data_IF_461263797713
#
_entry.id   IF_461263797713
#
_cell.length_a   1.000
_cell.length_b   1.000
_cell.length_c   1.000
_cell.angle_alpha   90.00
_cell.angle_beta   90.00
_cell.angle_gamma   90.00
#
_symmetry.space_group_name_H-M   'P 1'
#
loop_
_entity.id
_entity.type
_entity.pdbx_description
1 polymer ?
#
# COMPACT_ATOMS: atom_id res chain seq x y z
N UNK A 1 8.48 -26.93 -8.06
CA UNK A 1 7.34 -26.09 -8.19
C UNK A 1 6.00 -26.73 -8.66
N UNK A 2 4.67 -26.91 -8.07
CA UNK A 2 3.26 -27.41 -8.58
C UNK A 2 3.19 -26.35 -9.77
N UNK A 3 2.36 -26.93 -10.86
CA UNK A 3 2.19 -25.79 -11.77
C UNK A 3 0.98 -24.69 -11.24
N UNK A 4 1.02 -23.41 -11.37
CA UNK A 4 0.20 -22.44 -10.69
C UNK A 4 -1.67 -22.95 -11.41
N UNK A 5 -2.36 -22.69 -10.41
CA UNK A 5 -3.60 -23.26 -10.65
C UNK A 5 -4.62 -22.40 -11.45
N UNK A 6 -5.60 -22.97 -12.34
CA UNK A 6 -5.80 -21.98 -13.28
C UNK A 6 -6.51 -20.67 -13.21
N UNK A 7 -7.17 -20.70 -11.82
CA UNK A 7 -7.29 -19.04 -11.40
C UNK A 7 -6.07 -18.13 -11.65
N UNK A 8 -4.77 -18.53 -10.72
CA UNK A 8 -3.92 -17.63 -10.91
C UNK A 8 -3.42 -17.36 -11.94
N UNK A 9 -3.24 -18.56 -13.23
CA UNK A 9 -3.04 -17.75 -14.59
C UNK A 9 -4.16 -17.21 -15.00
N UNK A 10 -5.80 -17.22 -14.80
CA UNK A 10 -6.61 -16.17 -15.39
C UNK A 10 -6.57 -14.90 -14.32
N UNK A 11 -5.88 -14.71 -13.28
CA UNK A 11 -5.22 -13.51 -12.76
C UNK A 11 -4.68 -12.84 -13.39
N UNK A 12 -3.35 -13.78 -13.17
CA UNK A 12 -2.02 -13.01 -14.15
C UNK A 12 -2.08 -12.58 -15.46
N UNK A 13 -3.47 -12.63 -16.06
CA UNK A 13 -3.62 -11.84 -17.35
C UNK A 13 -4.50 -10.32 -17.30
N UNK A 14 -5.15 -10.22 -15.96
CA UNK A 14 -5.92 -9.21 -15.68
C UNK A 14 -4.91 -7.81 -15.50
N UNK A 15 -5.17 -6.72 -15.60
CA UNK A 15 -5.27 -5.38 -15.15
C UNK A 15 -4.76 -5.15 -14.26
N UNK A 16 -5.90 -5.71 -12.99
CA UNK A 16 -5.21 -5.61 -11.98
C UNK A 16 -3.73 -6.52 -11.27
N UNK A 17 -3.23 -7.83 -11.63
CA UNK A 17 -1.95 -8.13 -11.86
C UNK A 17 -0.75 -7.71 -12.34
N UNK A 18 -1.67 -6.30 -13.57
CA UNK A 18 -0.70 -5.89 -13.64
C UNK A 18 -0.16 -4.60 -12.87
N UNK A 19 -0.67 -4.23 -12.53
CA UNK A 19 -0.52 -2.82 -11.01
C UNK A 19 -0.16 -3.36 -10.20
N UNK A 20 -0.24 -4.54 -9.68
CA UNK A 20 -0.10 -4.94 -8.42
C UNK A 20 1.87 -5.15 -9.14
N UNK A 21 1.94 -6.03 -9.80
CA UNK A 21 3.60 -5.87 -10.43
C UNK A 21 4.36 -4.50 -10.50
N UNK A 22 3.60 -3.43 -10.80
CA UNK A 22 4.33 -2.06 -10.87
C UNK A 22 4.48 -1.53 -9.89
N UNK A 23 5.73 -0.83 -10.20
CA UNK A 23 5.65 0.19 -8.89
C UNK A 23 5.50 1.28 -8.71
N UNK A 24 4.41 1.90 -9.34
CA UNK A 24 3.95 3.12 -9.54
C UNK A 24 3.20 3.25 -8.28
N UNK A 25 1.73 2.43 -7.99
CA UNK A 25 0.74 2.52 -7.06
C UNK A 25 1.95 2.74 -5.20
N UNK A 26 2.73 1.93 -5.58
CA UNK A 26 3.83 2.31 -4.13
C UNK A 26 4.41 3.44 -3.67
N UNK A 27 4.77 3.91 -4.73
CA UNK A 27 5.80 5.04 -5.04
C UNK A 27 4.99 6.56 -5.35
N UNK A 28 3.67 6.01 -5.66
CA UNK A 28 2.55 6.85 -5.38
C UNK A 28 1.83 7.48 -3.96
N UNK A 29 1.95 5.91 -3.29
CA UNK A 29 1.40 6.11 -2.15
C UNK A 29 2.52 6.79 -0.94
N UNK A 30 4.16 6.50 -1.84
CA UNK A 30 5.09 7.19 -0.70
C UNK A 30 5.54 8.28 -0.73
N UNK A 31 5.01 8.90 -2.23
CA UNK A 31 4.99 10.49 -2.49
C UNK A 31 4.11 11.22 -1.67
N UNK A 32 2.53 10.39 -1.84
CA UNK A 32 1.51 11.57 -0.68
C UNK A 32 1.75 11.02 0.89
N UNK A 33 2.56 10.01 1.11
CA UNK A 33 2.93 10.50 2.38
C UNK A 33 3.86 11.35 3.33
N UNK A 34 5.04 11.26 2.23
CA UNK A 34 5.96 12.32 1.95
C UNK A 34 5.21 13.74 1.68
N UNK A 35 4.49 14.05 0.85
CA UNK A 35 3.52 15.32 1.09
C UNK A 35 2.59 15.78 2.13
N UNK A 36 2.65 15.08 2.71
CA UNK A 36 1.90 14.60 3.96
C UNK A 36 2.73 15.35 5.43
N UNK A 37 3.94 15.54 5.83
CA UNK A 37 4.83 15.45 6.28
C UNK A 37 4.88 16.86 6.65
N UNK A 38 4.54 17.60 6.30
CA UNK A 38 4.70 19.57 6.74
C UNK A 38 3.19 19.23 7.33
N UNK A 39 2.18 19.04 7.08
CA UNK A 39 0.89 18.54 7.86
C UNK A 39 1.25 17.90 9.48
N UNK A 40 2.05 16.68 9.09
CA UNK A 40 2.12 16.41 9.78
C UNK A 40 2.91 17.20 11.36
N UNK A 41 4.39 17.44 10.70
CA UNK A 41 4.89 18.17 11.42
C UNK A 41 4.67 18.94 12.71
N UNK A 42 3.16 19.98 11.82
CA UNK A 42 2.45 20.90 12.39
C UNK A 42 1.74 20.55 13.18
N UNK A 43 1.41 18.69 13.53
CA UNK A 43 0.33 18.38 14.27
C UNK A 43 -1.19 18.93 13.63
N UNK A 44 -1.03 18.90 12.63
CA UNK A 44 -2.37 18.96 12.27
C UNK A 44 -3.91 18.11 12.54
N UNK A 45 -4.58 18.66 12.78
CA UNK A 45 -5.55 18.04 13.42
C UNK A 45 -6.21 16.33 12.57
N UNK A 46 -6.48 15.34 13.26
CA UNK A 46 -6.40 14.08 12.80
C UNK A 46 -5.15 13.45 11.76
N UNK A 47 -4.32 14.46 12.01
CA UNK A 47 -2.79 13.71 10.98
C UNK A 47 -2.25 12.75 12.00
N UNK A 48 -1.59 11.46 11.45
CA UNK A 48 -0.66 10.94 12.32
C UNK A 48 0.56 11.63 12.27
N UNK A 49 1.13 11.16 13.36
CA UNK A 49 2.74 11.90 14.19
C UNK A 49 3.73 11.68 12.68
N UNK A 50 4.56 12.90 13.08
CA UNK A 50 5.70 12.92 11.69
C UNK A 50 6.47 12.12 11.83
N UNK A 51 7.00 10.88 12.46
CA UNK A 51 7.99 10.31 12.22
C UNK A 51 7.04 8.80 11.95
N UNK A 52 5.85 8.86 12.04
CA UNK A 52 4.90 7.65 11.15
C UNK A 52 5.04 8.01 9.29
N UNK A 53 4.69 9.36 9.11
CA UNK A 53 4.09 10.00 7.66
C UNK A 53 6.06 9.23 7.28
N UNK A 54 7.13 9.88 7.79
CA UNK A 54 8.30 9.50 7.15
C UNK A 54 8.35 7.20 6.91
N UNK A 55 8.34 7.15 8.00
CA UNK A 55 8.78 6.11 7.69
C UNK A 55 7.75 4.72 7.26
N UNK A 56 6.39 5.74 7.17
CA UNK A 56 5.42 5.18 5.94
C UNK A 56 6.18 5.34 4.14
N UNK A 57 6.33 6.53 4.73
CA UNK A 57 6.71 7.39 3.05
C UNK A 57 8.09 6.39 2.45
N UNK A 58 8.95 6.02 3.50
CA UNK A 58 9.98 4.99 3.11
C UNK A 58 9.88 3.92 2.52
N UNK A 59 9.07 2.98 3.75
CA UNK A 59 8.56 1.54 3.38
C UNK A 59 7.80 1.59 2.08
N UNK A 60 6.63 2.41 1.98
CA UNK A 60 6.25 2.33 0.35
C UNK A 60 7.38 2.56 -0.53
N UNK A 61 8.03 3.61 -0.38
CA UNK A 61 9.22 3.64 -1.41
C UNK A 61 9.98 2.52 -1.73
N UNK A 62 10.19 1.81 -0.86
CA UNK A 62 11.06 0.59 -0.75
C UNK A 62 10.50 -0.51 -1.09
N UNK A 63 9.17 -0.49 -0.68
CA UNK A 63 8.00 -1.76 -1.77
C UNK A 63 8.31 -1.76 -2.99
N UNK A 64 8.00 -0.11 -3.70
CA UNK A 64 7.95 -0.01 -5.31
C UNK A 64 9.12 0.11 -5.59
N UNK A 65 10.63 -0.07 -4.83
CA UNK A 65 11.42 -0.29 -5.61
C UNK A 65 11.74 -1.76 -5.69
N UNK A 66 11.50 -2.27 -4.46
CA UNK A 66 11.26 -3.97 -4.91
C UNK A 66 10.88 -4.52 -6.07
N UNK A 67 9.75 -4.09 -6.89
CA UNK A 67 9.13 -4.17 -7.36
C UNK A 67 9.81 -3.91 -8.95
N UNK A 68 10.17 -2.82 -8.83
CA UNK A 68 11.54 -2.44 -9.86
C UNK A 68 12.82 -3.08 -10.26
N UNK A 69 13.23 -3.66 -9.15
CA UNK A 69 14.11 -4.61 -9.37
C UNK A 69 13.82 -6.08 -9.40
N UNK A 70 12.40 -6.01 -10.36
CA UNK A 70 11.58 -7.82 -10.43
C UNK A 70 11.58 -8.70 -9.52
N UNK A 71 11.47 -8.35 -8.50
CA UNK A 71 10.88 -8.83 -7.47
C UNK A 71 9.41 -8.32 -6.71
N UNK A 72 8.20 -8.64 -7.11
CA UNK A 72 6.97 -8.38 -7.42
C UNK A 72 6.18 -9.07 -5.91
N UNK A 73 7.06 -10.07 -5.87
CA UNK A 73 6.36 -11.17 -4.98
C UNK A 73 6.38 -10.30 -3.27
N UNK A 74 7.60 -9.65 -3.22
CA UNK A 74 8.58 -9.02 -2.08
C UNK A 74 7.60 -7.97 -2.05
N UNK A 75 7.77 -6.88 -2.66
CA UNK A 75 7.30 -5.92 -3.21
C UNK A 75 5.88 -5.83 -2.84
N UNK A 76 4.88 -6.82 -3.33
CA UNK A 76 3.47 -7.26 -3.00
C UNK A 76 2.84 -7.31 -1.52
N UNK A 77 3.74 -8.24 -0.86
CA UNK A 77 3.69 -8.89 0.46
C UNK A 77 4.23 -7.93 1.59
N UNK A 78 5.06 -6.62 0.95
CA UNK A 78 5.27 -6.04 1.75
C UNK A 78 4.33 -4.78 1.73
N UNK A 79 3.85 -4.41 0.74
CA UNK A 79 2.59 -3.47 0.55
C UNK A 79 1.63 -3.63 1.44
N UNK A 80 0.89 -5.03 1.12
CA UNK A 80 0.12 -5.59 1.90
C UNK A 80 0.37 -5.68 3.46
N UNK A 81 1.39 -5.75 3.67
CA UNK A 81 1.11 -5.89 5.16
C UNK A 81 1.44 -4.64 5.78
N UNK A 82 1.94 -3.56 5.53
CA UNK A 82 2.37 -2.05 5.83
C UNK A 82 1.10 -1.00 5.90
N UNK A 83 0.02 -1.58 4.70
CA UNK A 83 -0.94 -0.85 4.01
C UNK A 83 -2.03 -0.92 5.65
N UNK A 84 -1.99 -3.23 5.91
CA UNK A 84 -3.14 -3.43 6.85
C UNK A 84 -2.69 -2.37 8.18
N UNK A 85 -1.20 -2.51 8.65
CA UNK A 85 -0.77 -1.55 9.87
C UNK A 85 -0.86 0.08 9.88
N UNK A 86 -1.18 0.22 8.41
CA UNK A 86 -1.03 1.62 8.48
C UNK A 86 -2.85 1.76 8.79
N UNK A 87 -3.48 1.23 8.40
CA UNK A 87 -5.20 1.25 7.97
C UNK A 87 -5.06 0.94 9.88
N UNK A 88 -5.13 -0.15 10.40
CA UNK A 88 -5.12 -0.57 11.82
C UNK A 88 -4.75 1.03 12.87
N UNK A 89 -3.83 1.59 12.52
CA UNK A 89 -3.28 2.58 13.17
C UNK A 89 -4.11 3.96 13.03
N UNK A 90 -4.49 4.16 11.91
CA UNK A 90 -5.17 5.40 11.21
C UNK A 90 -6.86 5.58 10.90
N UNK A 91 -7.47 3.89 10.56
CA UNK A 91 -8.45 4.20 9.69
C UNK A 91 -9.25 4.66 10.93
N UNK A 92 -9.50 4.26 12.23
CA UNK A 92 -10.64 4.76 13.22
C UNK A 92 -11.00 6.21 13.73
N UNK A 93 -9.25 6.71 13.83
CA UNK A 93 -9.13 7.89 14.27
C UNK A 93 -9.83 8.38 12.46
N UNK A 94 -9.72 8.38 11.56
CA UNK A 94 -9.99 9.24 10.61
C UNK A 94 -11.39 8.92 10.33
N UNK A 95 -12.58 7.93 10.58
CA UNK A 95 -13.86 7.36 10.52
C UNK A 95 -14.01 8.54 11.31
N UNK A 96 -13.78 8.87 12.38
CA UNK A 96 -14.23 9.51 13.77
C UNK A 96 -13.96 10.84 13.69
N UNK A 97 -12.97 11.50 12.75
CA UNK A 97 -12.80 13.04 12.50
C UNK A 97 -12.44 13.15 10.85
N UNK A 98 -13.29 12.92 10.14
CA UNK A 98 -13.26 12.90 8.34
C UNK A 98 -12.09 13.74 8.37
N UNK A 99 -10.82 13.81 7.97
CA UNK A 99 -10.53 15.60 7.12
C UNK A 99 -9.64 14.71 5.59
N UNK A 100 -9.59 16.10 5.21
CA UNK A 100 -9.29 15.78 3.58
C UNK A 100 -8.18 14.87 3.01
N UNK A 101 -7.11 15.43 4.40
CA UNK A 101 -5.54 14.63 3.70
C UNK A 101 -5.51 13.78 4.26
N UNK A 102 -5.93 13.17 5.87
CA UNK A 102 -6.13 12.18 6.83
C UNK A 102 -6.90 10.70 5.86
N UNK A 103 -8.42 11.57 5.20
CA UNK A 103 -8.76 10.24 4.39
C UNK A 103 -7.97 10.18 3.09
N UNK A 104 -7.36 11.04 2.49
CA UNK A 104 -6.81 10.91 0.99
C UNK A 104 -5.97 9.29 1.81
N UNK A 105 -5.21 9.88 2.74
CA UNK A 105 -4.01 8.73 3.00
C UNK A 105 -4.60 7.44 3.50
N UNK A 106 -5.59 7.48 4.29
CA UNK A 106 -6.17 6.20 4.09
C UNK A 106 -7.23 5.61 3.25
N UNK A 107 -7.78 6.57 2.10
CA UNK A 107 -7.86 5.70 0.93
C UNK A 107 -6.65 5.14 -0.26
N UNK A 108 -5.73 5.90 -0.07
CA UNK A 108 -4.83 5.51 -1.15
C UNK A 108 -3.83 3.95 0.37
N UNK A 109 -3.76 3.77 1.14
CA UNK A 109 -3.48 2.85 1.58
C UNK A 109 -4.49 1.44 1.19
N UNK A 110 -5.80 1.51 1.14
CA UNK A 110 -6.92 1.04 1.06
C UNK A 110 -6.94 0.28 -0.43
N UNK A 111 -6.16 1.50 -1.19
CA UNK A 111 -6.03 1.11 -2.71
C UNK A 111 -5.26 0.55 -2.94
N UNK A 112 -4.08 0.75 -2.44
CA UNK A 112 -2.51 -0.53 -2.49
C UNK A 112 -2.88 -1.54 -1.61
N UNK A 113 -3.34 -1.52 -0.51
CA UNK A 113 -4.28 -3.34 -0.22
C UNK A 113 -4.93 -3.64 -0.84
N UNK A 114 -5.81 -3.47 -1.72
CA UNK A 114 -6.65 -3.92 -3.01
C UNK A 114 -5.89 -4.19 -4.10
N UNK A 115 -4.65 -3.77 -4.41
CA UNK A 115 -3.99 -3.71 -5.57
C UNK A 115 -2.89 -4.77 -5.22
N UNK A 116 -2.50 -4.64 -4.34
CA UNK A 116 -0.86 -5.96 -3.86
C UNK A 116 -1.59 -6.83 -2.94
N UNK A 117 -2.39 -6.61 -2.35
CA UNK A 117 -3.46 -7.96 -1.30
C UNK A 117 -3.62 -9.07 -2.27
N UNK A 118 -4.55 -8.17 -3.23
CA UNK A 118 -4.93 -9.60 -4.31
C UNK A 118 -4.13 -10.24 -4.58
N UNK A 119 -3.03 -9.61 -4.91
CA UNK A 119 -2.21 -10.57 -5.79
C UNK A 119 -1.67 -11.35 -4.47
N UNK A 120 -0.77 -11.16 -3.51
CA UNK A 120 -1.06 -11.48 -2.07
C UNK A 120 -1.43 -13.10 -1.97
N UNK A 121 -3.20 -12.50 -1.78
CA UNK A 121 -4.17 -13.48 -1.61
C UNK A 121 -3.99 -14.18 -2.56
N UNK A 122 -4.10 -14.16 -3.95
CA UNK A 122 -4.38 -15.07 -5.02
C UNK A 122 -3.54 -16.28 -5.30
N UNK A 123 -1.42 -15.27 -4.96
CA UNK A 123 -1.05 -16.08 -5.95
C UNK A 123 0.24 -16.89 -4.81
N UNK A 124 -0.18 -16.16 -3.38
CA UNK A 124 0.49 -16.68 -2.07
C UNK A 124 0.10 -17.51 -1.55
N UNK A 125 -1.37 -17.52 -1.36
CA UNK A 125 -2.33 -17.97 -0.52
C UNK A 125 -3.29 -19.16 -0.76
N UNK A 126 -3.56 -19.06 -2.23
CA UNK A 126 -4.51 -19.61 -3.07
C UNK A 126 -5.75 -19.13 -2.69
N UNK A 127 -5.90 -18.02 -2.07
CA UNK A 127 -7.21 -18.06 -1.77
C UNK A 127 -7.92 -17.10 -2.76
#
# INVERSE_FOLDING_TARGET
MSAPSPSVEAYRKTAFYKLATMPYPEWGMSALCAAAIPAAAKGAAGMPHFGVMMGFSAIYGFSGYMKHMNDADNGSGTTTSWSLIYLFLNLRRTIRQPMPLPTLLVAGAVTNLLISGRKTAEVELGV
#
